data_IF_188653356063
#
_entry.id   IF_188653356063
#
_cell.length_a   1.000
_cell.length_b   1.000
_cell.length_c   1.000
_cell.angle_alpha   90.00
_cell.angle_beta   90.00
_cell.angle_gamma   90.00
#
_symmetry.space_group_name_H-M   'P 1'
#
loop_
_entity.id
_entity.type
_entity.pdbx_description
1 polymer ?
#
# COMPACT_ATOMS: atom_id res chain seq x y z
N UNK A 1 14.24 -1.16 2.93
CA UNK A 1 12.85 -1.35 4.36
C UNK A 1 13.44 -2.69 5.11
N UNK A 2 13.07 -2.01 6.11
CA UNK A 2 13.20 -2.83 7.20
C UNK A 2 11.98 -4.35 7.12
N UNK A 3 12.35 -5.28 8.17
CA UNK A 3 11.35 -6.00 8.38
C UNK A 3 10.03 -5.90 8.79
N UNK A 4 10.34 -4.93 9.66
CA UNK A 4 9.14 -4.19 10.45
C UNK A 4 8.21 -3.27 9.76
N UNK A 5 8.77 -2.60 8.51
CA UNK A 5 8.31 -1.68 7.56
C UNK A 5 7.59 -2.70 6.78
N UNK A 6 8.32 -4.23 6.07
CA UNK A 6 7.46 -4.92 5.19
C UNK A 6 6.36 -5.50 5.92
N UNK A 7 6.17 -5.85 7.74
CA UNK A 7 4.92 -6.81 8.26
C UNK A 7 4.15 -5.60 7.81
N UNK A 8 4.36 -3.98 8.73
CA UNK A 8 2.98 -2.91 8.47
C UNK A 8 2.58 -3.05 7.68
N UNK A 9 3.48 -2.29 6.05
CA UNK A 9 2.75 -2.60 4.78
C UNK A 9 2.09 -3.01 4.57
N UNK A 10 2.94 -5.04 4.61
CA UNK A 10 1.57 -5.74 4.39
C UNK A 10 0.17 -5.64 5.18
N UNK A 11 0.15 -5.29 6.05
CA UNK A 11 -1.10 -5.39 6.89
C UNK A 11 -1.81 -4.06 6.30
N UNK A 12 -1.43 -2.83 6.04
CA UNK A 12 -2.19 -1.97 5.80
C UNK A 12 -2.64 -1.92 4.02
N UNK A 13 -1.89 -3.07 3.14
CA UNK A 13 -2.35 -3.36 2.04
C UNK A 13 -3.97 -4.34 2.34
N UNK A 14 -4.05 -5.18 3.12
CA UNK A 14 -5.22 -5.90 3.75
C UNK A 14 -6.28 -5.07 4.44
N UNK A 15 -5.88 -3.48 4.85
CA UNK A 15 -6.79 -3.10 5.70
C UNK A 15 -7.39 -1.91 4.11
N UNK A 16 -6.29 -1.56 3.35
CA UNK A 16 -6.98 -0.54 2.21
C UNK A 16 -7.59 -1.78 1.26
N UNK A 17 -7.63 -3.09 0.95
CA UNK A 17 -8.25 -3.91 0.33
C UNK A 17 -9.60 -3.34 0.73
N UNK A 18 -9.47 -4.23 1.91
CA UNK A 18 -11.00 -4.33 2.51
C UNK A 18 -11.89 -2.97 2.40
N UNK A 19 -11.56 -1.92 2.46
CA UNK A 19 -12.12 -0.56 2.01
C UNK A 19 -12.00 -0.36 0.53
N UNK A 20 -11.25 -0.70 -0.42
CA UNK A 20 -11.54 -0.58 -1.80
C UNK A 20 -12.45 -1.54 -2.48
N UNK A 21 -12.51 -3.10 -2.08
CA UNK A 21 -13.09 -4.04 -2.44
C UNK A 21 -14.44 -3.80 -2.55
N UNK A 22 -15.22 -3.36 -1.61
CA UNK A 22 -16.63 -2.92 -1.86
C UNK A 22 -17.12 -2.23 -2.93
N UNK A 23 -16.25 -0.96 -3.35
CA UNK A 23 -16.48 0.03 -4.22
C UNK A 23 -16.11 -0.52 -5.58
N UNK A 24 -15.16 -1.33 -6.02
CA UNK A 24 -14.59 -1.75 -7.02
C UNK A 24 -13.35 -0.95 -7.35
N UNK A 25 -13.09 -1.05 -8.79
CA UNK A 25 -11.88 -0.78 -9.43
C UNK A 25 -11.70 0.77 -9.45
N UNK A 26 -12.71 1.52 -8.89
CA UNK A 26 -13.10 2.76 -9.44
C UNK A 26 -12.18 3.72 -7.65
N UNK A 27 -12.21 2.44 -6.95
CA UNK A 27 -11.89 3.01 -5.71
C UNK A 27 -10.47 3.58 -5.63
N UNK A 28 -9.92 5.13 -5.34
CA UNK A 28 -8.68 5.48 -5.06
C UNK A 28 -7.69 4.82 -5.01
N UNK A 29 -7.84 3.61 -4.04
CA UNK A 29 -6.67 2.79 -3.10
C UNK A 29 -6.09 2.27 -3.88
N UNK A 30 -7.03 1.96 -5.05
CA UNK A 30 -6.40 0.84 -5.88
C UNK A 30 -5.27 1.40 -6.10
N UNK A 31 -4.41 2.32 -6.82
CA UNK A 31 -3.30 2.76 -7.12
C UNK A 31 -2.02 2.55 -6.02
N UNK A 32 -2.75 2.62 -4.82
CA UNK A 32 -1.57 2.59 -3.63
C UNK A 32 -1.76 1.31 -3.12
N UNK A 33 -2.70 0.43 -3.26
CA UNK A 33 -2.43 -0.86 -3.35
C UNK A 33 -1.53 -1.40 -4.08
N UNK A 34 -1.08 -1.03 -5.35
CA UNK A 34 -0.43 -1.91 -6.51
C UNK A 34 0.63 -1.05 -6.24
N UNK A 35 1.25 0.56 -5.88
CA UNK A 35 2.54 0.70 -5.89
C UNK A 35 2.80 -0.20 -4.26
N UNK A 36 2.16 -0.19 -2.96
CA UNK A 36 2.70 -0.80 -1.97
C UNK A 36 3.05 -2.24 -2.38
N UNK A 37 2.11 -2.90 -3.55
CA UNK A 37 2.74 -4.65 -3.76
C UNK A 37 3.33 -4.73 -4.23
N UNK A 38 3.98 -3.71 -5.47
CA UNK A 38 5.22 -3.59 -6.26
C UNK A 38 6.46 -3.10 -5.50
N UNK A 39 6.51 -2.52 -3.87
CA UNK A 39 7.62 -1.86 -3.49
C UNK A 39 7.52 -3.55 -2.37
N UNK A 40 6.64 -3.95 -2.07
CA UNK A 40 6.98 -5.30 -1.27
C UNK A 40 7.99 -6.32 -2.26
N UNK A 41 7.87 -6.72 -3.35
CA UNK A 41 8.39 -7.73 -3.99
C UNK A 41 9.58 -7.15 -4.98
N UNK A 42 10.25 -5.67 -4.67
CA UNK A 42 10.94 -4.45 -5.73
C UNK A 42 10.83 -4.54 -6.65
N UNK A 43 9.63 -4.20 -7.29
CA UNK A 43 9.17 -3.51 -8.51
C UNK A 43 9.35 -2.22 -8.45
N UNK A 44 8.97 -1.80 -9.77
CA UNK A 44 9.17 -0.16 -9.97
C UNK A 44 7.70 -0.26 -9.56
N UNK A 45 7.42 1.51 -8.71
CA UNK A 45 6.44 1.82 -8.33
C UNK A 45 6.11 3.33 -9.09
N UNK A 46 4.67 4.14 -8.96
CA UNK A 46 4.54 5.26 -9.45
C UNK A 46 4.81 6.35 -8.73
N UNK A 47 4.56 6.19 -7.06
CA UNK A 47 4.86 7.01 -5.97
C UNK A 47 6.08 6.67 -5.76
N UNK A 48 6.79 8.08 -4.59
CA UNK A 48 8.12 7.41 -4.22
C UNK A 48 8.11 6.25 -3.26
N UNK A 49 9.08 5.72 -2.82
CA UNK A 49 8.99 4.74 -1.55
C UNK A 49 8.49 5.20 -0.32
N UNK A 50 9.07 6.73 -0.03
CA UNK A 50 8.81 7.41 1.36
C UNK A 50 7.38 7.80 1.11
N UNK A 51 6.74 8.15 0.08
CA UNK A 51 5.29 8.44 0.20
C UNK A 51 4.13 7.28 0.73
N UNK A 52 4.76 5.83 -0.02
CA UNK A 52 3.57 5.05 0.34
C UNK A 52 3.92 4.17 1.68
N UNK A 53 5.12 4.11 2.47
CA UNK A 53 5.70 3.95 3.44
C UNK A 53 4.59 5.29 4.59
N UNK A 54 5.23 6.46 4.12
CA UNK A 54 4.45 7.47 5.50
C UNK A 54 2.78 7.30 5.14
N UNK A 55 2.21 6.55 3.90
CA UNK A 55 0.56 6.37 3.65
C UNK A 55 0.59 5.16 4.54
N UNK A 56 0.70 4.14 4.92
CA UNK A 56 0.57 3.11 5.49
C UNK A 56 1.65 3.59 7.03
N UNK A 57 1.66 4.79 7.70
CA UNK A 57 2.27 4.93 8.99
C UNK A 57 0.55 5.51 9.35
N UNK A 58 0.56 6.72 8.24
CA UNK A 58 -1.03 7.38 8.68
C UNK A 58 -2.11 7.39 8.54
N UNK A 59 -2.30 5.58 8.20
CA UNK A 59 -4.03 5.52 8.15
C UNK A 59 -4.47 5.58 9.97
N UNK A 60 -5.08 6.18 10.68
CA UNK A 60 -6.37 6.36 11.64
C UNK A 60 -7.15 5.78 11.10
#
# INVERSE_FOLDING_TARGET
MTTGQRAKLRQKIKEWRAVAEPVGPQHVLWETIFDAEALLVGRATFRPKDEILAMAEHSH
#
